data_IF_444739340528
#
_entry.id   IF_444739340528
#
_cell.length_a   1.000
_cell.length_b   1.000
_cell.length_c   1.000
_cell.angle_alpha   90.00
_cell.angle_beta   90.00
_cell.angle_gamma   90.00
#
_symmetry.space_group_name_H-M   'P 1'
#
loop_
_entity.id
_entity.type
_entity.pdbx_description
1 polymer ?
#
# COMPACT_ATOMS: atom_id res chain seq x y z
N UNK A 1 5.73 -10.62 -47.84
CA UNK A 1 5.18 -9.94 -46.68
C UNK A 1 5.85 -9.75 -45.57
N UNK A 2 5.95 -8.94 -44.80
CA UNK A 2 6.59 -8.41 -43.54
C UNK A 2 5.99 -8.81 -42.64
N UNK A 3 5.46 -9.33 -41.27
CA UNK A 3 4.53 -9.35 -40.43
C UNK A 3 5.20 -8.13 -39.32
N UNK A 4 4.03 -7.13 -39.09
CA UNK A 4 5.19 -6.42 -38.33
C UNK A 4 4.23 -7.20 -37.07
N UNK A 5 5.50 -7.53 -36.17
CA UNK A 5 5.18 -7.66 -34.64
C UNK A 5 4.55 -5.93 -33.80
N UNK A 6 3.43 -6.16 -33.79
CA UNK A 6 2.71 -5.14 -32.89
C UNK A 6 3.18 -5.75 -31.55
N UNK A 7 3.91 -5.15 -31.03
CA UNK A 7 4.58 -5.06 -29.89
C UNK A 7 2.73 -5.22 -28.81
N UNK A 8 2.31 -6.08 -28.00
CA UNK A 8 1.12 -6.11 -27.17
C UNK A 8 1.10 -4.78 -26.34
N UNK A 9 -0.35 -4.07 -26.14
CA UNK A 9 -0.26 -2.82 -25.55
C UNK A 9 -0.39 -3.12 -24.28
N UNK A 10 0.69 -1.93 -23.43
CA UNK A 10 1.33 -2.26 -22.65
C UNK A 10 0.12 -2.37 -21.22
N UNK A 11 0.44 -3.35 -20.38
CA UNK A 11 -0.87 -3.65 -19.25
C UNK A 11 -1.67 -2.64 -18.80
N UNK A 12 -0.97 -1.34 -18.58
CA UNK A 12 -1.80 -0.08 -18.02
C UNK A 12 -2.08 -0.13 -16.81
N UNK A 13 -0.96 -1.29 -16.08
CA UNK A 13 -1.14 -0.99 -14.46
C UNK A 13 -1.55 -0.54 -13.63
N UNK A 14 -2.40 0.00 -12.72
CA UNK A 14 -2.49 0.38 -11.42
C UNK A 14 -1.64 0.00 -10.28
N UNK A 15 -0.68 0.93 -9.84
CA UNK A 15 0.38 0.20 -8.58
C UNK A 15 -0.36 1.05 -7.35
N UNK A 16 -0.40 0.45 -6.71
CA UNK A 16 -1.58 1.14 -5.77
C UNK A 16 -0.44 0.57 -4.04
N UNK A 17 1.05 0.70 -4.83
CA UNK A 17 2.28 0.31 -3.50
C UNK A 17 3.21 1.26 -4.21
N UNK A 18 2.90 2.49 -4.56
CA UNK A 18 4.37 3.53 -4.53
C UNK A 18 4.57 4.86 -4.03
N UNK A 19 5.97 4.61 -3.64
CA UNK A 19 5.91 5.63 -2.47
C UNK A 19 6.31 7.01 -3.10
N UNK A 20 6.33 8.19 -2.35
CA UNK A 20 7.13 9.33 -2.37
C UNK A 20 8.19 9.79 -1.37
N UNK A 21 9.36 10.21 -1.57
CA UNK A 21 9.75 11.23 -0.61
C UNK A 21 10.17 12.46 -1.04
N UNK A 22 9.34 13.37 -0.57
CA UNK A 22 9.69 14.81 -1.00
C UNK A 22 11.02 15.26 -0.12
N UNK A 23 11.64 16.25 -0.46
CA UNK A 23 13.06 16.43 -0.34
C UNK A 23 13.39 16.76 0.93
N UNK A 24 12.30 18.04 1.51
CA UNK A 24 12.45 18.79 2.93
C UNK A 24 12.05 17.18 3.59
N UNK A 25 10.96 16.31 3.36
CA UNK A 25 11.09 15.19 4.36
C UNK A 25 12.26 14.22 4.91
N UNK A 26 12.61 14.04 3.48
CA UNK A 26 14.14 13.39 3.15
C UNK A 26 15.38 14.15 4.45
N UNK A 27 15.09 15.22 4.08
CA UNK A 27 16.73 16.16 4.44
C UNK A 27 15.62 16.44 6.67
N UNK A 28 14.37 16.11 6.54
CA UNK A 28 13.79 16.13 8.24
C UNK A 28 13.83 14.69 9.04
N UNK A 29 14.38 13.62 7.70
CA UNK A 29 14.84 12.54 8.62
C UNK A 29 16.33 12.35 8.84
N UNK A 30 16.64 12.65 7.78
CA UNK A 30 18.35 12.54 7.75
C UNK A 30 18.93 13.49 8.79
N UNK A 31 18.33 14.72 9.43
CA UNK A 31 18.99 15.35 10.18
C UNK A 31 18.23 14.78 11.71
N UNK A 32 17.72 13.61 12.02
CA UNK A 32 17.69 13.39 12.77
C UNK A 32 18.47 11.12 13.19
N UNK A 33 19.33 11.25 11.69
CA UNK A 33 19.95 10.15 11.52
C UNK A 33 18.47 8.54 11.56
N UNK A 34 17.51 8.72 10.97
CA UNK A 34 16.68 7.93 10.54
C UNK A 34 16.45 7.68 9.45
N UNK A 35 16.43 6.07 9.52
CA UNK A 35 16.74 5.10 8.54
C UNK A 35 14.83 4.78 8.05
N UNK A 36 14.41 3.89 6.77
CA UNK A 36 12.85 3.11 6.86
C UNK A 36 13.72 1.84 6.65
N UNK A 37 12.93 1.15 7.11
CA UNK A 37 13.13 -0.51 7.68
C UNK A 37 14.74 -1.20 7.78
N UNK A 38 15.52 -0.02 8.08
CA UNK A 38 17.14 -0.39 7.87
C UNK A 38 17.78 0.00 6.81
N UNK A 39 17.24 0.47 5.81
CA UNK A 39 17.48 1.36 4.19
C UNK A 39 18.07 2.62 4.40
N UNK A 40 18.62 3.67 3.71
CA UNK A 40 18.73 4.68 3.27
C UNK A 40 17.33 5.25 2.92
N UNK A 41 17.07 6.61 3.10
CA UNK A 41 16.13 7.25 2.82
C UNK A 41 16.47 7.13 1.37
N UNK A 42 15.78 6.68 0.13
CA UNK A 42 15.82 6.84 -1.14
C UNK A 42 15.61 8.51 -1.61
N UNK A 43 16.54 8.84 -3.05
CA UNK A 43 16.15 10.00 -3.29
C UNK A 43 14.58 9.93 -4.13
N UNK A 44 13.96 10.59 -4.61
CA UNK A 44 12.58 10.43 -4.97
C UNK A 44 12.56 11.69 -6.36
N UNK A 45 11.81 11.62 -7.65
CA UNK A 45 11.61 12.80 -8.40
C UNK A 45 10.33 12.46 -8.92
N UNK A 46 9.50 12.75 -9.06
CA UNK A 46 8.48 12.81 -10.51
C UNK A 46 9.02 12.18 -11.46
N UNK A 47 9.79 13.04 -11.98
CA UNK A 47 10.28 11.89 -13.23
C UNK A 47 11.02 10.86 -13.04
N UNK A 48 11.53 10.21 -11.92
CA UNK A 48 12.45 8.98 -11.38
C UNK A 48 10.93 8.33 -11.37
N UNK A 49 9.61 8.22 -11.09
CA UNK A 49 8.59 7.27 -11.09
C UNK A 49 8.36 7.25 -11.72
N UNK A 50 7.63 8.24 -13.08
CA UNK A 50 7.36 8.53 -14.25
C UNK A 50 8.26 7.34 -15.21
N UNK A 51 10.07 7.55 -14.98
CA UNK A 51 10.26 6.61 -16.20
C UNK A 51 10.17 4.96 -15.16
N UNK A 52 9.94 4.56 -14.17
CA UNK A 52 9.79 3.19 -13.91
C UNK A 52 8.33 2.91 -14.40
N UNK A 53 7.71 3.48 -14.14
CA UNK A 53 6.04 3.20 -14.25
C UNK A 53 5.88 3.12 -16.48
N UNK A 54 6.73 3.86 -17.09
CA UNK A 54 7.07 3.27 -18.27
C UNK A 54 7.61 2.27 -18.40
N UNK A 55 8.70 2.16 -18.24
CA UNK A 55 9.38 0.59 -17.85
C UNK A 55 8.81 -0.57 -17.31
N UNK A 56 7.51 -0.11 -16.22
CA UNK A 56 7.01 -1.62 -15.66
C UNK A 56 5.28 -1.43 -16.22
N UNK A 57 5.18 -0.89 -17.24
CA UNK A 57 3.40 -0.45 -17.92
C UNK A 57 2.68 0.09 -16.91
N UNK A 58 3.39 0.91 -15.75
CA UNK A 58 2.06 1.73 -15.48
C UNK A 58 1.64 2.60 -15.78
N UNK A 59 -0.21 2.33 -15.87
CA UNK A 59 -0.57 3.83 -15.78
C UNK A 59 -0.68 4.83 -14.75
N UNK A 60 -1.04 4.37 -13.93
CA UNK A 60 -1.18 5.56 -12.82
C UNK A 60 -0.77 4.65 -11.65
N UNK A 61 -0.13 5.57 -10.65
CA UNK A 61 0.63 5.18 -9.26
C UNK A 61 0.35 5.77 -8.43
N UNK A 62 -0.11 5.25 -7.06
CA UNK A 62 -0.47 5.54 -5.89
C UNK A 62 0.10 6.30 -4.62
N UNK A 63 0.97 7.19 -4.64
CA UNK A 63 1.29 7.91 -4.04
C UNK A 63 1.47 7.67 -2.41
N UNK A 64 2.33 7.30 -1.72
CA UNK A 64 2.44 7.11 -0.17
C UNK A 64 3.77 7.48 0.29
N UNK A 65 3.54 8.19 1.57
CA UNK A 65 4.71 8.29 2.56
C UNK A 65 4.97 6.56 3.24
N UNK A 66 6.18 6.16 3.35
CA UNK A 66 6.43 4.87 4.08
C UNK A 66 6.78 5.13 5.64
N UNK A 67 6.84 3.99 6.09
CA UNK A 67 7.75 4.21 7.72
C UNK A 67 9.01 4.81 7.15
N UNK A 68 9.32 5.44 8.06
CA UNK A 68 8.75 5.87 9.93
C UNK A 68 7.27 7.06 9.46
N UNK A 69 6.77 7.16 8.80
CA UNK A 69 5.55 7.91 8.59
C UNK A 69 6.32 9.41 9.43
N UNK A 70 5.22 10.05 9.75
CA UNK A 70 5.64 11.68 10.25
C UNK A 70 5.63 12.06 11.45
N UNK A 71 5.39 10.93 12.60
CA UNK A 71 5.07 11.25 13.61
C UNK A 71 6.68 10.63 14.38
N UNK A 72 7.31 11.73 14.58
CA UNK A 72 8.68 11.07 15.40
C UNK A 72 8.68 11.65 17.12
N UNK A 73 7.47 11.29 17.92
CA UNK A 73 7.29 11.61 19.15
C UNK A 73 6.55 13.24 19.61
N UNK A 74 6.31 13.96 18.77
CA UNK A 74 5.94 15.18 19.09
C UNK A 74 4.44 15.25 18.00
N UNK A 75 3.44 15.59 18.79
CA UNK A 75 1.84 15.90 17.97
C UNK A 75 2.10 16.97 16.73
N UNK A 76 2.95 18.24 17.33
CA UNK A 76 2.69 19.55 16.41
C UNK A 76 3.46 18.93 15.56
N UNK A 77 4.22 18.58 15.10
CA UNK A 77 5.99 18.40 14.17
C UNK A 77 5.07 17.51 13.46
N UNK A 78 4.34 16.28 13.88
CA UNK A 78 3.77 15.29 13.24
C UNK A 78 2.31 15.81 12.23
N UNK A 79 1.79 16.94 12.86
CA UNK A 79 0.58 17.63 12.02
C UNK A 79 0.97 18.70 11.37
N UNK A 80 2.02 19.17 11.25
CA UNK A 80 3.17 20.33 10.18
C UNK A 80 3.49 19.74 9.22
N UNK A 81 4.30 18.29 9.71
CA UNK A 81 5.13 17.16 8.87
C UNK A 81 3.41 17.02 7.40
N UNK A 82 2.63 16.22 7.90
CA UNK A 82 1.80 15.63 7.48
C UNK A 82 0.93 16.32 6.56
N UNK A 83 0.34 17.81 6.82
CA UNK A 83 0.24 18.35 6.46
C UNK A 83 1.19 18.90 4.38
N UNK A 84 2.12 19.39 4.74
CA UNK A 84 3.26 19.48 3.98
C UNK A 84 3.26 18.17 3.32
N UNK A 85 3.66 17.04 3.49
CA UNK A 85 3.48 16.13 2.62
C UNK A 85 2.71 15.53 1.78
N UNK A 86 1.76 15.78 2.44
CA UNK A 86 0.04 15.30 1.53
C UNK A 86 -0.34 16.79 0.38
N UNK A 87 0.33 17.80 0.58
CA UNK A 87 0.00 19.38 -0.02
C UNK A 87 1.08 19.37 -1.08
N UNK A 88 2.52 18.88 -0.87
CA UNK A 88 3.29 18.19 -1.98
C UNK A 88 2.89 16.93 -2.83
N UNK A 89 2.30 15.98 -2.41
CA UNK A 89 1.40 14.93 -3.12
C UNK A 89 0.56 15.47 -4.24
N UNK A 90 -0.61 16.15 -3.77
CA UNK A 90 -1.43 16.90 -4.16
C UNK A 90 -1.10 17.94 -5.19
N UNK A 91 0.23 18.67 -5.03
CA UNK A 91 0.88 19.16 -6.32
C UNK A 91 1.57 18.54 -7.47
N UNK A 92 2.04 17.05 -6.99
CA UNK A 92 2.53 16.31 -7.89
C UNK A 92 1.18 15.72 -8.64
N UNK A 93 0.18 15.44 -8.71
CA UNK A 93 -1.10 14.64 -8.69
C UNK A 93 -1.53 15.82 -9.88
N UNK A 94 -1.43 17.29 -9.10
CA UNK A 94 -2.11 17.98 -10.04
C UNK A 94 -1.35 18.73 -11.27
N UNK A 95 0.21 18.54 -11.34
CA UNK A 95 1.12 18.35 -12.78
C UNK A 95 0.87 17.24 -13.10
N UNK A 96 0.51 16.19 -13.14
CA UNK A 96 0.57 14.63 -13.62
C UNK A 96 -0.82 13.83 -13.30
N UNK A 97 -2.13 14.80 -13.23
CA UNK A 97 -3.51 14.01 -12.98
C UNK A 97 -3.93 12.74 -13.34
N UNK A 98 -3.24 12.38 -14.65
CA UNK A 98 -3.30 11.16 -15.48
C UNK A 98 -2.55 10.11 -14.98
N UNK A 99 -1.35 10.09 -13.82
CA UNK A 99 -0.48 9.39 -14.15
C UNK A 99 0.05 9.15 -12.50
N UNK A 100 -0.62 10.05 -11.36
CA UNK A 100 -0.45 9.61 -10.19
C UNK A 100 -2.62 10.30 -9.48
N UNK A 101 -2.27 9.40 -7.88
CA UNK A 101 -3.04 9.30 -7.14
C UNK A 101 -2.34 9.80 -6.05
N UNK A 102 -3.08 9.69 -5.19
CA UNK A 102 -2.44 9.21 -3.19
C UNK A 102 -3.05 9.28 -2.18
N UNK A 103 -2.25 8.12 -1.40
CA UNK A 103 -2.85 8.17 -0.39
C UNK A 103 -2.39 9.16 1.08
N UNK A 104 -3.33 9.48 1.33
CA UNK A 104 -2.71 10.71 2.75
C UNK A 104 -1.80 10.39 3.95
N UNK A 105 -1.26 10.17 4.21
CA UNK A 105 -0.47 10.36 5.60
C UNK A 105 -1.06 11.43 6.65
N UNK A 106 -1.33 10.30 7.77
CA UNK A 106 -1.99 10.64 9.14
C UNK A 106 -0.97 10.99 9.85
N UNK A 107 -1.71 11.12 11.36
CA UNK A 107 -0.19 11.89 12.43
C UNK A 107 -0.31 10.76 13.63
N UNK A 108 -1.05 9.48 13.36
CA UNK A 108 -0.90 8.73 14.29
C UNK A 108 0.37 8.59 15.37
N UNK A 109 0.52 8.23 16.12
CA UNK A 109 -0.92 8.19 17.55
C UNK A 109 -1.83 9.47 17.67
N UNK A 110 -1.37 10.13 17.28
CA UNK A 110 -2.04 11.53 17.35
C UNK A 110 -3.67 11.72 16.90
N UNK A 111 -4.46 10.99 16.99
CA UNK A 111 -5.99 10.62 16.21
C UNK A 111 -6.60 11.81 16.18
N UNK A 112 -6.74 12.88 16.88
CA UNK A 112 -7.72 14.39 16.87
C UNK A 112 -6.72 14.75 15.24
N UNK A 113 -5.16 15.14 15.46
CA UNK A 113 -4.83 15.65 14.03
C UNK A 113 -4.98 14.65 13.10
N UNK A 114 -4.68 13.17 13.13
CA UNK A 114 -4.85 11.93 12.19
C UNK A 114 -6.26 12.45 11.73
N UNK A 115 -7.81 12.89 12.28
CA UNK A 115 -9.02 13.24 11.43
C UNK A 115 -8.95 14.13 11.07
N UNK A 116 -8.33 15.10 11.69
CA UNK A 116 -8.12 16.60 11.22
C UNK A 116 -7.64 16.41 9.21
N UNK A 117 -6.70 15.67 9.50
CA UNK A 117 -5.82 15.95 8.60
C UNK A 117 -6.24 15.21 7.31
N UNK A 118 -6.97 13.87 7.79
CA UNK A 118 -8.05 12.59 6.91
C UNK A 118 -9.17 13.48 6.42
N UNK A 119 -9.77 14.90 7.13
CA UNK A 119 -10.29 15.51 6.66
C UNK A 119 -10.24 16.46 5.57
N UNK A 120 -9.05 17.13 5.87
CA UNK A 120 -8.70 17.68 4.74
C UNK A 120 -8.11 17.53 3.06
N UNK A 121 -7.36 16.22 4.05
CA UNK A 121 -6.70 15.15 2.36
C UNK A 121 -7.78 15.18 1.66
N UNK A 122 -8.86 14.45 2.11
CA UNK A 122 -9.88 13.93 1.47
C UNK A 122 -10.88 15.03 0.58
N UNK A 123 -11.06 15.95 1.38
CA UNK A 123 -12.25 17.06 1.05
C UNK A 123 -11.72 18.08 0.16
N UNK A 124 -10.26 18.66 1.07
CA UNK A 124 -9.51 19.92 0.01
C UNK A 124 -8.80 19.10 -0.90
N UNK A 125 -7.63 18.61 -0.72
CA UNK A 125 -6.65 18.02 -1.30
C UNK A 125 -7.00 16.48 -2.57
N UNK A 126 -8.47 16.02 -2.22
CA UNK A 126 -8.72 15.16 -2.79
C UNK A 126 -7.92 14.21 -3.29
N UNK A 127 -7.44 13.48 -1.84
CA UNK A 127 -6.73 12.39 -1.49
C UNK A 127 -7.53 10.94 -2.33
N UNK A 128 -7.36 10.13 -3.01
CA UNK A 128 -8.00 8.85 -2.96
C UNK A 128 -8.31 7.77 -1.83
N UNK A 129 -7.11 7.98 -0.61
CA UNK A 129 -7.38 6.87 0.58
C UNK A 129 -6.68 7.84 1.57
N UNK A 130 -6.22 6.89 2.28
CA UNK A 130 -5.10 7.06 3.22
C UNK A 130 -4.03 6.13 3.40
N UNK A 131 -3.03 6.43 4.54
CA UNK A 131 -2.08 5.16 3.98
C UNK A 131 -1.60 5.39 5.47
N UNK A 132 -1.82 4.11 6.15
CA UNK A 132 -1.90 4.30 7.71
C UNK A 132 -0.29 2.96 8.23
N UNK A 133 0.38 3.35 8.82
CA UNK A 133 1.32 1.56 9.59
C UNK A 133 0.71 1.00 10.00
N UNK A 134 1.28 0.28 10.09
CA UNK A 134 0.45 -1.67 10.61
C UNK A 134 1.22 -1.27 11.87
N UNK A 135 1.54 -0.74 13.05
CA UNK A 135 1.61 -0.13 14.22
C UNK A 135 2.47 1.25 14.09
N UNK A 136 2.35 1.85 15.45
CA UNK A 136 2.24 3.02 15.99
C UNK A 136 3.11 2.96 17.46
N UNK A 137 4.40 2.49 18.19
CA UNK A 137 4.79 2.52 19.35
C UNK A 137 4.44 1.52 19.53
N UNK A 138 3.86 0.09 18.85
CA UNK A 138 3.37 -1.32 19.08
C UNK A 138 2.11 -1.66 19.22
N UNK A 139 1.31 0.10 19.28
CA UNK A 139 -0.24 -0.19 18.90
C UNK A 139 -0.44 -0.26 17.46
N UNK A 140 -1.00 -1.80 17.26
CA UNK A 140 -1.68 -2.03 16.04
C UNK A 140 -3.17 -1.78 15.93
N UNK A 141 -2.85 -1.74 14.44
CA UNK A 141 -4.53 -1.20 13.91
C UNK A 141 -5.06 -2.48 14.71
N UNK A 142 -6.56 -1.59 14.48
CA UNK A 142 -7.75 -2.29 15.38
C UNK A 142 -7.92 -2.27 16.77
N UNK A 143 -6.79 -1.61 17.47
CA UNK A 143 -6.80 -1.03 18.86
C UNK A 143 -7.79 -0.26 18.83
N UNK A 144 -8.75 -0.73 20.66
CA UNK A 144 -9.57 0.81 20.53
C UNK A 144 -9.74 2.36 20.46
N UNK A 145 -7.74 2.40 20.56
CA UNK A 145 -7.18 3.82 20.44
C UNK A 145 -7.85 4.18 19.18
N UNK A 146 -7.90 4.01 17.97
CA UNK A 146 -7.72 4.36 16.99
C UNK A 146 -9.62 4.24 16.40
N UNK A 147 -10.50 3.75 17.12
CA UNK A 147 -11.60 3.95 17.02
C UNK A 147 -12.21 5.03 16.02
N UNK A 148 -12.23 6.16 17.13
CA UNK A 148 -12.52 7.74 16.29
C UNK A 148 -12.13 7.54 14.86
N UNK A 149 -10.58 7.15 14.78
CA UNK A 149 -10.42 7.64 13.18
C UNK A 149 -10.83 6.61 12.41
N UNK A 150 -11.10 5.06 12.88
CA UNK A 150 -11.13 4.01 11.85
C UNK A 150 -13.54 4.45 11.56
N UNK A 151 -13.97 4.90 12.14
CA UNK A 151 -15.29 5.60 11.94
C UNK A 151 -15.10 6.79 11.41
N UNK A 152 -14.45 7.36 11.42
CA UNK A 152 -14.87 8.58 10.63
C UNK A 152 -13.46 8.18 8.80
N UNK A 153 -12.76 7.34 8.89
CA UNK A 153 -12.83 6.76 7.50
C UNK A 153 -14.17 5.84 6.72
N UNK A 154 -14.69 5.47 8.25
CA UNK A 154 -15.47 4.72 7.33
C UNK A 154 -16.81 5.05 6.99
N UNK A 155 -17.25 6.05 7.82
CA UNK A 155 -18.31 7.24 7.30
C UNK A 155 -18.11 7.89 5.79
N UNK A 156 -16.58 7.36 5.18
CA UNK A 156 -16.20 8.38 3.78
C UNK A 156 -15.97 6.81 3.15
N UNK A 157 -15.94 5.81 3.52
CA UNK A 157 -15.62 4.58 2.55
C UNK A 157 -14.20 4.67 1.87
N UNK A 158 -13.75 5.03 2.85
CA UNK A 158 -11.97 5.36 2.26
C UNK A 158 -11.13 3.78 1.89
N UNK A 159 -10.49 4.43 1.10
CA UNK A 159 -9.06 3.41 0.77
C UNK A 159 -8.27 3.33 2.48
N UNK A 160 -7.66 2.67 3.14
CA UNK A 160 -6.52 2.56 3.57
C UNK A 160 -5.78 1.37 2.84
N UNK A 161 -4.67 2.01 2.57
CA UNK A 161 -3.12 1.26 2.24
C UNK A 161 -2.33 1.03 4.10
N UNK A 162 -2.54 -0.08 4.32
CA UNK A 162 -1.45 -0.40 5.65
C UNK A 162 -0.52 -0.93 5.12
N UNK A 163 0.82 0.08 5.21
CA UNK A 163 2.24 -0.14 5.22
C UNK A 163 2.67 -0.50 6.34
N UNK A 164 4.29 -1.77 6.90
CA UNK A 164 4.60 -2.51 8.04
C UNK A 164 5.47 -0.86 8.26
N UNK A 165 5.79 -1.20 9.61
CA UNK A 165 6.39 -0.33 10.35
C UNK A 165 7.78 -0.94 10.83
N UNK A 166 8.09 -0.60 11.59
CA UNK A 166 9.69 -1.34 12.76
C UNK A 166 8.72 -2.56 13.85
N UNK A 167 9.01 -3.78 14.16
CA UNK A 167 7.97 -4.29 14.71
C UNK A 167 8.71 -3.86 16.19
N UNK A 168 8.13 -3.89 17.51
CA UNK A 168 8.16 -3.21 18.67
C UNK A 168 9.00 -4.48 19.10
N UNK A 169 10.16 -3.86 19.99
CA UNK A 169 11.26 -4.50 20.21
C UNK A 169 12.84 -4.65 19.68
N UNK A 170 13.39 -4.97 20.14
CA UNK A 170 15.09 -5.20 19.23
C UNK A 170 14.71 -5.57 18.23
N UNK A 171 15.57 -5.54 16.44
CA UNK A 171 15.77 -6.12 16.00
C UNK A 171 16.43 -7.08 16.12
N UNK A 172 17.03 -7.80 15.12
CA UNK A 172 18.15 -9.27 15.04
C UNK A 172 19.37 -8.28 14.38
N UNK A 173 20.27 -8.58 14.81
CA UNK A 173 21.43 -8.00 14.34
C UNK A 173 22.18 -8.62 12.88
N UNK A 174 22.22 -8.10 12.04
CA UNK A 174 22.28 -8.40 10.53
C UNK A 174 21.30 -8.81 9.85
N UNK A 175 20.20 -8.71 10.21
CA UNK A 175 18.90 -8.95 9.53
C UNK A 175 17.90 -7.64 9.74
N UNK A 176 18.10 -6.69 8.62
CA UNK A 176 17.06 -5.84 8.17
C UNK A 176 15.78 -5.78 8.70
N UNK A 177 15.33 -5.20 8.83
CA UNK A 177 13.38 -4.86 9.50
C UNK A 177 12.73 -5.49 7.98
N UNK A 178 13.11 -4.85 6.62
CA UNK A 178 12.34 -5.45 5.55
C UNK A 178 12.53 -6.73 5.19
N UNK A 179 13.28 -7.57 5.32
CA UNK A 179 13.87 -8.77 5.12
C UNK A 179 12.69 -9.69 5.45
N UNK A 180 12.03 -9.88 6.74
CA UNK A 180 11.57 -10.30 7.86
C UNK A 180 10.76 -9.66 8.62
N UNK A 181 10.74 -8.78 9.07
CA UNK A 181 10.09 -8.24 9.94
C UNK A 181 8.53 -7.28 9.43
N UNK A 182 9.04 -6.75 8.46
CA UNK A 182 7.88 -6.22 7.66
C UNK A 182 6.67 -7.14 7.18
N UNK A 183 7.22 -8.43 6.90
CA UNK A 183 5.67 -9.72 6.73
C UNK A 183 5.39 -9.89 7.71
N UNK A 184 5.99 -9.81 8.98
CA UNK A 184 5.45 -10.49 10.09
C UNK A 184 4.60 -8.86 10.97
N UNK A 185 5.03 -8.08 10.53
CA UNK A 185 4.40 -6.93 11.74
C UNK A 185 2.85 -6.62 10.26
N UNK A 186 3.13 -6.78 8.99
CA UNK A 186 1.55 -6.71 8.31
C UNK A 186 0.86 -8.33 8.85
N UNK A 187 0.93 -9.33 8.82
CA UNK A 187 0.19 -10.31 9.87
C UNK A 187 -0.28 -9.78 11.09
N UNK A 188 0.86 -9.29 12.10
CA UNK A 188 0.35 -9.09 13.28
C UNK A 188 -1.00 -8.04 13.05
N UNK A 189 -0.78 -7.15 12.44
CA UNK A 189 -1.91 -5.84 12.29
C UNK A 189 -3.48 -6.93 11.43
N UNK A 190 -3.14 -7.62 10.75
CA UNK A 190 -4.29 -8.38 9.78
C UNK A 190 -4.76 -9.20 10.73
N UNK A 191 -4.23 -10.06 11.90
CA UNK A 191 -4.75 -10.87 13.09
C UNK A 191 -5.28 -9.89 13.65
N UNK A 192 -4.49 -8.60 14.34
CA UNK A 192 -5.36 -7.81 15.24
C UNK A 192 -6.64 -7.39 14.50
N UNK A 193 -6.72 -6.85 13.80
CA UNK A 193 -7.60 -5.82 13.02
C UNK A 193 -8.38 -7.07 13.02
N UNK A 194 -8.84 -8.08 12.24
CA UNK A 194 -9.64 -9.57 12.51
C UNK A 194 -9.94 -9.40 13.36
N UNK A 195 -9.37 -9.83 14.81
CA UNK A 195 -9.73 -10.44 15.85
C UNK A 195 -10.32 -9.12 17.08
N UNK A 196 -10.13 -7.90 16.60
CA UNK A 196 -10.53 -6.99 17.29
C UNK A 196 -12.43 -6.81 16.76
N UNK A 197 -12.81 -7.24 15.25
CA UNK A 197 -14.09 -6.63 15.22
C UNK A 197 -14.19 -5.86 14.32
N UNK A 198 -12.69 -4.89 13.93
CA UNK A 198 -13.06 -4.03 12.64
C UNK A 198 -13.64 -4.60 11.38
N UNK A 199 -13.63 -5.33 11.24
CA UNK A 199 -13.96 -6.01 9.59
C UNK A 199 -15.49 -5.80 9.99
N UNK A 200 -15.97 -5.74 10.61
CA UNK A 200 -17.67 -5.88 10.90
C UNK A 200 -18.12 -4.02 11.39
N UNK A 201 -17.42 -4.15 11.85
CA UNK A 201 -17.74 -2.37 13.04
C UNK A 201 -17.71 -1.52 11.67
N UNK A 202 -16.66 -1.78 10.88
CA UNK A 202 -16.24 -0.90 9.82
C UNK A 202 -15.96 -1.53 8.22
N UNK A 203 -17.29 -1.89 7.75
CA UNK A 203 -17.27 -3.19 6.65
C UNK A 203 -17.56 -1.61 5.44
N UNK A 204 -17.39 -0.91 5.43
CA UNK A 204 -17.13 -0.02 3.79
C UNK A 204 -15.99 0.59 4.35
N UNK A 205 -14.83 0.05 4.37
CA UNK A 205 -13.26 0.76 4.65
C UNK A 205 -12.94 -0.08 3.37
N UNK A 206 -11.68 0.12 2.70
CA UNK A 206 -11.19 -0.96 1.42
C UNK A 206 -9.90 -1.00 2.25
N UNK A 207 -9.20 -2.31 2.75
CA UNK A 207 -8.64 -2.30 3.50
C UNK A 207 -7.15 -3.39 2.87
N UNK A 208 -5.84 -2.55 2.32
CA UNK A 208 -5.43 -2.67 1.57
C UNK A 208 -3.85 -3.34 1.82
N UNK A 209 -3.38 -5.05 2.28
CA UNK A 209 -2.12 -4.71 3.18
C UNK A 209 -1.36 -5.12 2.16
N UNK A 210 -0.35 -4.42 2.21
CA UNK A 210 0.87 -4.56 1.78
C UNK A 210 1.71 -6.07 1.39
N UNK A 211 2.57 -5.73 0.59
CA UNK A 211 3.51 -7.00 0.25
C UNK A 211 2.84 -8.36 0.68
N UNK A 212 1.88 -8.48 -0.36
CA UNK A 212 0.97 -10.05 -0.34
C UNK A 212 0.19 -10.08 0.84
N UNK A 213 0.24 -8.83 1.55
CA UNK A 213 -0.29 -9.40 3.01
C UNK A 213 0.20 -10.00 4.02
N UNK A 214 1.76 -9.90 3.86
CA UNK A 214 2.65 -11.01 4.85
C UNK A 214 2.71 -12.13 4.53
N UNK A 215 2.97 -12.89 5.74
CA UNK A 215 2.70 -14.53 6.06
C UNK A 215 1.19 -14.58 5.92
N UNK A 216 0.11 -14.02 6.08
CA UNK A 216 -1.24 -14.05 6.28
C UNK A 216 -1.88 -15.24 5.03
N UNK A 217 -1.39 -15.11 4.04
CA UNK A 217 -2.21 -16.04 3.05
C UNK A 217 -0.78 -17.81 3.17
N UNK A 218 0.09 -18.04 3.38
CA UNK A 218 0.69 -19.19 4.03
C UNK A 218 0.43 -19.57 5.39
N UNK A 219 0.08 -19.03 6.36
CA UNK A 219 -0.44 -18.63 7.75
C UNK A 219 -1.80 -18.86 7.58
N UNK A 220 -2.28 -19.23 6.68
CA UNK A 220 -4.03 -18.91 7.11
C UNK A 220 -4.63 -19.59 7.66
N UNK A 221 -4.62 -20.76 7.76
CA UNK A 221 -5.18 -22.24 8.51
C UNK A 221 -4.80 -21.90 9.84
N UNK A 222 -3.34 -21.42 10.42
CA UNK A 222 -2.77 -21.27 11.63
C UNK A 222 -3.55 -20.51 12.40
N UNK A 223 -3.65 -19.16 11.88
CA UNK A 223 -4.33 -18.03 12.56
C UNK A 223 -5.83 -17.75 12.36
N UNK A 224 -6.60 -18.57 11.34
CA UNK A 224 -7.74 -18.70 11.18
C UNK A 224 -9.07 -18.53 12.48
N UNK A 225 -8.73 -19.33 13.41
CA UNK A 225 -9.25 -19.87 14.61
C UNK A 225 -9.16 -18.75 15.38
N UNK A 226 -7.99 -17.48 15.73
CA UNK A 226 -8.24 -16.31 16.38
C UNK A 226 -8.19 -15.30 15.94
N UNK A 227 -8.92 -15.32 14.21
CA UNK A 227 -9.61 -14.70 13.72
C UNK A 227 -10.83 -13.96 13.65
N UNK A 228 -11.66 -15.55 13.99
CA UNK A 228 -12.88 -15.96 14.49
C UNK A 228 -13.45 -15.82 15.63
N UNK A 229 -14.79 -15.02 15.75
CA UNK A 229 -15.44 -14.81 17.16
C UNK A 229 -15.90 -16.40 17.73
N UNK A 230 -16.54 -17.24 17.13
CA UNK A 230 -16.48 -18.67 17.49
C UNK A 230 -15.26 -19.52 17.58
N UNK A 231 -14.35 -19.13 16.79
CA UNK A 231 -13.10 -19.99 16.66
C UNK A 231 -13.11 -21.09 16.07
N UNK A 232 -13.91 -20.68 14.66
CA UNK A 232 -14.01 -21.58 13.39
C UNK A 232 -12.77 -21.59 12.23
N UNK A 233 -12.26 -22.29 11.84
CA UNK A 233 -11.32 -21.40 10.74
C UNK A 233 -11.86 -21.46 9.66
N UNK A 234 -13.20 -21.89 9.25
CA UNK A 234 -13.91 -21.39 7.79
C UNK A 234 -14.35 -19.27 7.84
N UNK A 235 -14.98 -19.26 9.57
CA UNK A 235 -14.90 -17.96 9.55
C UNK A 235 -14.23 -17.06 9.50
N UNK A 236 -12.67 -17.46 10.19
CA UNK A 236 -11.92 -16.90 10.38
C UNK A 236 -11.17 -16.43 9.12
N UNK A 237 -10.74 -17.79 8.26
CA UNK A 237 -10.40 -17.48 6.78
C UNK A 237 -11.22 -16.40 5.67
N UNK A 238 -12.91 -16.53 5.76
CA UNK A 238 -13.85 -15.56 5.33
C UNK A 238 -13.67 -14.10 5.71
N UNK A 239 -13.03 -14.34 7.11
CA UNK A 239 -12.70 -12.46 7.64
C UNK A 239 -11.54 -12.07 6.37
N UNK A 240 -10.62 -13.08 6.94
CA UNK A 240 -9.22 -12.54 6.33
C UNK A 240 -9.24 -12.25 4.69
N UNK A 241 -10.07 -12.84 4.71
CA UNK A 241 -10.05 -12.70 2.84
C UNK A 241 -10.79 -11.68 2.36
N UNK A 242 -11.66 -10.88 3.38
CA UNK A 242 -12.16 -9.54 3.42
C UNK A 242 -11.14 -7.91 2.71
N UNK A 243 -9.77 -8.46 3.15
CA UNK A 243 -8.39 -7.64 3.08
C UNK A 243 -8.33 -7.63 1.47
N UNK A 244 -7.74 -6.56 1.07
CA UNK A 244 -7.12 -6.31 -0.33
C UNK A 244 -5.60 -6.81 -0.21
N UNK A 245 -4.92 -7.40 -1.11
CA UNK A 245 -3.46 -7.47 -1.05
C UNK A 245 -2.73 -7.28 -2.58
N UNK A 246 -1.64 -6.84 -2.17
CA UNK A 246 -1.13 -5.93 -3.31
C UNK A 246 0.18 -6.85 -3.96
N UNK A 247 0.80 -6.89 -4.94
CA UNK A 247 1.39 -7.65 -4.90
C UNK A 247 2.98 -7.29 -5.03
N UNK A 248 3.45 -6.42 -4.31
CA UNK A 248 4.75 -5.51 -3.92
C UNK A 248 5.51 -6.92 -3.67
N UNK A 249 6.80 -6.94 -3.92
CA UNK A 249 7.90 -7.92 -3.54
C UNK A 249 7.36 -9.22 -3.57
N UNK A 250 6.00 -9.56 -3.91
CA UNK A 250 5.01 -11.13 -3.41
C UNK A 250 4.87 -11.96 -4.68
N UNK A 251 5.34 -11.19 -5.70
CA UNK A 251 5.28 -12.17 -7.14
C UNK A 251 6.06 -12.75 -7.90
N UNK A 252 6.81 -13.71 -6.86
CA UNK A 252 7.97 -14.49 -7.27
C UNK A 252 6.97 -16.24 -6.94
N UNK A 253 7.39 -17.20 -7.69
CA UNK A 253 7.04 -18.68 -7.60
C UNK A 253 6.83 -19.52 -6.58
N UNK A 254 7.51 -18.80 -5.19
CA UNK A 254 7.34 -18.77 -3.74
C UNK A 254 6.30 -18.39 -3.17
N UNK A 255 5.48 -17.52 -3.78
CA UNK A 255 4.86 -16.26 -2.88
C UNK A 255 3.58 -16.54 -3.47
N UNK A 256 3.29 -16.16 -5.08
CA UNK A 256 2.30 -15.76 -5.83
C UNK A 256 1.35 -16.64 -5.68
N UNK A 257 2.01 -18.22 -5.54
CA UNK A 257 0.57 -19.34 -5.70
C UNK A 257 0.03 -19.22 -3.99
N UNK A 258 0.68 -18.69 -3.29
CA UNK A 258 0.12 -19.09 -1.95
C UNK A 258 -1.24 -17.84 -1.60
N UNK A 259 -0.74 -16.29 -2.55
CA UNK A 259 -1.39 -15.13 -2.57
C UNK A 259 -2.81 -15.98 -3.56
N UNK A 260 -2.27 -16.22 -4.78
CA UNK A 260 -3.57 -16.67 -5.34
C UNK A 260 -4.61 -17.49 -4.88
N UNK A 261 -4.01 -18.58 -4.07
CA UNK A 261 -4.85 -19.48 -3.51
C UNK A 261 -5.85 -19.03 -2.42
N UNK A 262 -5.19 -18.06 -1.61
CA UNK A 262 -5.87 -17.86 -0.34
C UNK A 262 -6.63 -16.40 -1.17
N UNK A 263 -6.24 -15.24 -1.51
CA UNK A 263 -7.12 -14.32 -1.49
C UNK A 263 -8.11 -14.50 -2.06
N UNK A 264 -9.46 -13.57 -2.48
CA UNK A 264 -10.10 -13.19 -2.99
C UNK A 264 -9.63 -12.86 -4.48
N UNK A 265 -9.74 -13.28 -5.84
CA UNK A 265 -8.98 -12.95 -6.73
C UNK A 265 -10.18 -11.72 -7.59
N UNK A 266 -10.72 -10.97 -6.71
CA UNK A 266 -10.92 -9.63 -7.01
C UNK A 266 -10.82 -8.65 -5.95
N UNK A 267 -9.89 -9.11 -5.36
CA UNK A 267 -8.68 -8.26 -4.13
C UNK A 267 -7.85 -8.06 -4.23
N UNK A 268 -6.98 -8.87 -5.52
CA UNK A 268 -5.00 -8.38 -5.32
C UNK A 268 -5.07 -7.45 -6.34
N UNK A 269 -4.17 -6.74 -6.08
CA UNK A 269 -3.96 -5.15 -6.71
C UNK A 269 -2.39 -5.48 -6.83
N UNK A 270 -1.99 -4.39 -8.47
CA UNK A 270 -0.63 -4.64 -8.66
C UNK A 270 0.47 -3.73 -7.60
N UNK A 271 1.40 -3.72 -7.22
CA UNK A 271 2.42 -2.96 -6.38
C UNK A 271 3.65 -2.93 -6.76
N UNK A 272 4.40 -1.63 -6.95
CA UNK A 272 5.90 -1.75 -7.13
C UNK A 272 7.13 -1.66 -6.41
N UNK A 273 6.85 -1.02 -4.76
CA UNK A 273 7.44 -0.69 -3.72
C UNK A 273 8.88 -0.12 -3.75
N UNK A 274 8.30 0.53 -5.16
CA UNK A 274 9.22 2.26 -5.64
C UNK A 274 9.08 3.12 -4.85
N UNK A 275 10.32 4.08 -4.21
CA UNK A 275 11.69 3.64 -4.51
C UNK A 275 12.22 2.99 -3.58
N UNK A 276 11.94 2.37 -2.55
CA UNK A 276 12.80 1.42 -1.86
C UNK A 276 12.60 0.00 -2.20
N UNK A 277 12.10 -0.56 -3.31
CA UNK A 277 12.61 -1.32 -3.94
C UNK A 277 13.05 -0.96 -5.16
N UNK A 278 14.39 -0.54 -5.80
CA UNK A 278 14.97 -0.19 -6.87
C UNK A 278 14.45 -0.60 -8.21
N UNK A 279 14.49 0.18 -9.14
CA UNK A 279 14.35 0.38 -10.28
C UNK A 279 13.76 -1.50 -10.71
N UNK A 280 15.36 -1.86 -10.66
CA UNK A 280 15.76 -3.33 -11.24
C UNK A 280 14.87 -4.29 -10.47
N UNK A 281 14.71 -3.75 -9.15
CA UNK A 281 14.61 -5.17 -8.22
C UNK A 281 12.64 -4.67 -8.58
N UNK A 282 11.88 -3.67 -8.82
CA UNK A 282 10.58 -3.27 -9.06
C UNK A 282 10.07 -4.31 -10.43
N UNK A 283 11.13 -4.42 -11.51
CA UNK A 283 11.06 -4.45 -12.79
C UNK A 283 11.13 -6.29 -12.76
N UNK A 284 11.80 -6.77 -11.45
CA UNK A 284 12.37 -8.28 -11.94
C UNK A 284 10.88 -8.86 -10.91
N UNK A 285 10.35 -8.39 -10.32
CA UNK A 285 9.35 -8.72 -9.53
C UNK A 285 7.71 -8.61 -10.39
N UNK A 286 7.91 -7.60 -11.44
CA UNK A 286 7.29 -7.32 -12.08
C UNK A 286 7.37 -8.58 -13.63
N UNK A 287 8.21 -8.49 -14.10
CA UNK A 287 8.31 -9.56 -14.44
C UNK A 287 8.25 -10.82 -14.30
N UNK A 288 8.27 -11.38 -13.01
CA UNK A 288 8.14 -12.47 -12.25
C UNK A 288 5.97 -12.93 -12.48
N UNK A 289 5.09 -11.60 -12.12
CA UNK A 289 4.19 -11.34 -12.25
C UNK A 289 3.55 -11.50 -13.61
N UNK A 290 4.46 -10.99 -14.65
CA UNK A 290 4.04 -11.40 -16.04
C UNK A 290 4.09 -12.95 -16.51
N UNK A 291 5.05 -13.53 -15.91
CA UNK A 291 5.46 -14.57 -16.88
C UNK A 291 4.83 -15.96 -15.83
N UNK A 292 4.06 -15.12 -14.75
CA UNK A 292 3.31 -16.76 -14.08
C UNK A 292 1.96 -16.47 -14.93
N UNK A 293 1.63 -18.14 -15.04
CA UNK A 293 1.18 -18.74 -15.43
C UNK A 293 -0.83 -18.76 -14.86
N UNK A 294 -1.35 -17.66 -14.94
CA UNK A 294 -2.58 -17.59 -15.03
C UNK A 294 -3.56 -16.87 -16.12
N UNK A 295 -4.96 -17.13 -15.60
CA UNK A 295 -6.13 -16.65 -17.23
C UNK A 295 -6.06 -15.09 -16.58
N UNK A 296 -6.16 -15.03 -18.14
CA UNK A 296 -6.00 -13.53 -18.66
C UNK A 296 -7.11 -12.75 -18.15
N UNK A 297 -7.81 -13.04 -17.61
CA UNK A 297 -8.75 -12.30 -16.86
C UNK A 297 -8.53 -12.15 -15.82
N UNK A 298 -8.19 -12.99 -14.91
CA UNK A 298 -7.39 -12.73 -13.28
C UNK A 298 -5.54 -11.74 -13.59
N UNK A 299 -5.50 -12.19 -14.27
CA UNK A 299 -3.75 -11.24 -14.72
C UNK A 299 -4.47 -9.33 -15.35
N UNK A 300 -5.74 -9.15 -15.51
CA UNK A 300 -6.26 -7.76 -16.11
C UNK A 300 -6.97 -7.48 -14.80
N UNK A 301 -7.84 -8.43 -13.85
CA UNK A 301 -7.85 -7.76 -12.91
C UNK A 301 -6.76 -7.04 -11.56
N UNK A 302 -5.83 -7.94 -11.70
CA UNK A 302 -4.84 -7.63 -10.59
C UNK A 302 -4.10 -6.63 -11.72
N UNK A 303 -3.77 -6.56 -12.37
CA UNK A 303 -2.81 -5.37 -13.34
C UNK A 303 -4.22 -3.44 -12.81
N UNK A 304 -5.22 -3.76 -13.23
CA UNK A 304 -5.83 -2.63 -13.22
C UNK A 304 -7.36 -2.64 -12.47
N UNK A 305 -8.06 -3.67 -12.95
CA UNK A 305 -9.58 -4.39 -12.88
C UNK A 305 -9.62 -4.11 -11.03
N UNK A 306 -9.03 -4.34 -10.58
CA UNK A 306 -9.80 -4.28 -8.86
C UNK A 306 -9.14 -2.99 -8.26
N UNK A 307 -7.88 -2.62 -8.33
CA UNK A 307 -7.59 -0.85 -8.06
C UNK A 307 -8.38 -0.15 -8.52
N UNK A 308 -9.02 -0.05 -9.60
CA UNK A 308 -10.19 0.37 -10.26
C UNK A 308 -11.58 0.74 -9.69
N UNK A 309 -11.51 -0.47 -9.28
CA UNK A 309 -12.88 -0.60 -8.63
C UNK A 309 -12.62 0.28 -7.05
N UNK A 310 -11.55 0.42 -6.58
CA UNK A 310 -12.05 1.08 -4.93
C UNK A 310 -11.02 2.62 -5.05
N UNK A 311 -10.33 2.68 -6.54
CA UNK A 311 -9.82 4.12 -6.05
C UNK A 311 -10.21 4.54 -7.73
N UNK A 312 -11.05 5.35 -7.56
CA UNK A 312 -11.98 5.81 -9.00
C UNK A 312 -11.77 7.07 -9.90
N UNK A 313 -10.31 7.61 -9.46
CA UNK A 313 -9.42 8.40 -10.15
C UNK A 313 -9.02 7.15 -10.88
N UNK A 314 -8.65 5.90 -10.51
CA UNK A 314 -7.88 4.93 -11.54
C UNK A 314 -8.27 4.69 -12.78
N UNK A 315 -9.68 4.91 -12.84
CA UNK A 315 -10.74 4.44 -13.71
C UNK A 315 -10.75 5.59 -15.29
N UNK A 316 -10.65 6.54 -14.57
CA UNK A 316 -10.88 7.85 -15.46
C UNK A 316 -9.43 8.40 -16.28
N UNK A 317 -8.45 7.63 -15.65
CA UNK A 317 -6.99 7.79 -16.50
C UNK A 317 -7.38 7.36 -17.54
N UNK A 318 -6.90 8.06 -18.83
CA UNK A 318 -6.92 7.78 -20.13
C UNK A 318 -6.13 6.87 -20.55
N UNK A 319 -6.51 5.89 -21.24
CA UNK A 319 -5.73 4.86 -21.51
C UNK A 319 -4.52 5.39 -22.53
N UNK A 320 -3.49 5.36 -22.13
CA UNK A 320 -2.29 5.76 -22.72
C UNK A 320 -2.52 4.94 -24.46
N UNK A 321 -2.71 6.04 -25.21
CA UNK A 321 -3.15 5.68 -26.81
C UNK A 321 -1.43 5.43 -27.25
N UNK A 322 -0.85 4.40 -27.68
CA UNK A 322 0.23 4.55 -28.83
C UNK A 322 0.42 4.98 -29.17
N UNK A 323 1.75 5.63 -28.79
CA UNK A 323 2.44 6.98 -29.66
C UNK A 323 3.24 6.15 -30.25
N UNK A 324 2.37 6.24 -32.00
CA UNK A 324 3.07 6.01 -32.71
C UNK A 324 4.22 6.67 -33.26
N UNK A 325 5.15 6.03 -33.09
CA UNK A 325 6.74 6.86 -33.83
C UNK A 325 7.00 5.70 -34.82
#
# INVERSE_FOLDING_TARGET
MSTVMTNPPSPQRIDTHQHMVPPFYAQWLAARGITAGGLPIPEWTAEGALDLMEAAGVAMGMLSVSTPGVHLGDDGQARDMARQVNEFAASVVQKHPSRFGFFATLTLPDVEGAIAEARYALDVLKADGVVLLTNVGGVYLGAPAWEPLMAELNSRKAVVFVHPSDLPGPGVEGIPPFAADFLLDTTRTAIHYAKSGCLERYPDLKVILSHGGGFVPYAAERIARICSPDGANEGGIARLRQFYFDTALSSSPYALPSLLAFADPTHITFGSDWPYATKARALHFTGMLDAFEMPQALRAAIHRGNAGRIIPRAISAPRATAISR
#
